data_IF_844146412855
#
_entry.id   IF_844146412855
#
_cell.length_a   1.000
_cell.length_b   1.000
_cell.length_c   1.000
_cell.angle_alpha   90.00
_cell.angle_beta   90.00
_cell.angle_gamma   90.00
#
_symmetry.space_group_name_H-M   'P 1'
#
loop_
_entity.id
_entity.type
_entity.pdbx_description
1 polymer ?
#
# COMPACT_ATOMS: atom_id res chain seq x y z
N UNK A 1 -3.38 0.34 -13.40
CA UNK A 1 -3.55 0.05 -11.60
C UNK A 1 -4.63 0.79 -11.22
N UNK A 2 -4.32 2.54 -10.90
CA UNK A 2 -5.38 2.75 -9.94
C UNK A 2 -6.81 3.09 -10.07
N UNK A 3 -7.50 2.91 -11.33
CA UNK A 3 -8.52 2.64 -11.96
C UNK A 3 -9.46 1.36 -11.58
N UNK A 4 -7.99 0.50 -11.95
CA UNK A 4 -8.91 -1.47 -11.64
C UNK A 4 -8.84 -1.52 -10.08
N UNK A 5 -8.20 -0.80 -8.70
CA UNK A 5 -8.34 -0.72 -7.35
C UNK A 5 -9.56 0.05 -7.42
N UNK A 6 -9.66 1.56 -7.88
CA UNK A 6 -10.80 2.21 -7.74
C UNK A 6 -12.65 1.05 -7.91
N UNK A 7 -12.74 0.45 -9.23
CA UNK A 7 -13.23 -0.32 -9.66
C UNK A 7 -13.64 -1.77 -8.64
N UNK A 8 -12.65 -2.04 -7.56
CA UNK A 8 -12.59 -2.99 -7.14
C UNK A 8 -13.36 -2.75 -5.81
N UNK A 9 -13.10 -1.76 -5.34
CA UNK A 9 -13.32 -0.85 -3.87
C UNK A 9 -14.67 -0.26 -4.13
N UNK A 10 -14.97 0.02 -5.22
CA UNK A 10 -16.58 0.65 -5.66
C UNK A 10 -17.74 -0.92 -5.25
N UNK A 11 -17.51 -1.97 -5.22
CA UNK A 11 -18.16 -3.26 -5.08
C UNK A 11 -18.81 -3.93 -4.27
N UNK A 12 -20.06 -3.69 -4.28
CA UNK A 12 -20.54 -4.62 -3.12
C UNK A 12 -20.05 -5.14 -1.67
N UNK A 13 -19.74 -4.68 -0.88
CA UNK A 13 -19.07 -5.49 0.32
C UNK A 13 -18.82 -6.89 0.69
N UNK A 14 -20.52 -7.44 -0.28
CA UNK A 14 -20.18 -9.08 0.06
C UNK A 14 -19.26 -9.79 -1.15
N UNK A 15 -19.51 -8.81 -2.72
CA UNK A 15 -19.03 -9.13 -3.82
C UNK A 15 -17.22 -9.24 -3.44
N UNK A 16 -16.64 -7.86 -2.62
CA UNK A 16 -15.46 -7.24 -2.49
C UNK A 16 -14.72 -8.99 -1.56
N UNK A 17 -15.48 -8.98 -0.78
CA UNK A 17 -15.46 -10.07 0.63
C UNK A 17 -15.24 -11.40 -0.28
N UNK A 18 -16.17 -12.06 -0.92
CA UNK A 18 -15.99 -13.23 -2.02
C UNK A 18 -14.90 -13.08 -2.95
N UNK A 19 -14.17 -12.22 -3.24
CA UNK A 19 -13.48 -12.06 -4.15
C UNK A 19 -12.04 -12.13 -3.81
N UNK A 20 -11.59 -11.64 -2.43
CA UNK A 20 -10.52 -11.74 -1.59
C UNK A 20 -10.83 -12.11 0.37
N UNK A 21 -11.11 -13.04 0.28
CA UNK A 21 -11.64 -13.53 1.81
C UNK A 21 -10.27 -13.80 2.25
N UNK A 22 -10.15 -12.66 3.53
CA UNK A 22 -8.65 -12.77 4.24
C UNK A 22 -8.67 -14.38 4.50
N UNK A 23 -7.53 -14.99 4.37
CA UNK A 23 -6.89 -15.91 4.54
C UNK A 23 -5.29 -16.08 4.58
N UNK A 24 -4.91 -17.50 5.06
CA UNK A 24 -3.80 -17.67 5.68
C UNK A 24 -3.50 -18.62 3.92
N UNK A 25 -2.37 -18.29 3.20
CA UNK A 25 -1.91 -19.10 2.07
C UNK A 25 -0.34 -19.00 2.36
N UNK A 26 -0.21 -20.56 2.56
CA UNK A 26 1.16 -20.84 2.95
C UNK A 26 2.08 -20.47 3.89
N UNK A 27 1.59 -19.21 4.87
CA UNK A 27 1.33 -19.55 6.21
C UNK A 27 1.39 -17.84 6.13
N UNK A 28 1.08 -16.84 5.08
CA UNK A 28 0.95 -15.46 4.43
C UNK A 28 -0.07 -15.18 4.88
N UNK A 29 -0.58 -13.95 5.40
CA UNK A 29 -1.90 -13.52 5.61
C UNK A 29 -2.54 -12.50 3.57
N UNK A 30 -3.78 -13.39 3.13
CA UNK A 30 -4.15 -12.42 2.26
C UNK A 30 -5.19 -12.01 2.02
N UNK A 31 -5.68 -11.13 1.04
CA UNK A 31 -7.32 -11.05 1.08
C UNK A 31 -7.32 -9.53 1.71
N UNK A 32 -8.50 -9.55 1.22
CA UNK A 32 -9.72 -8.47 1.63
C UNK A 32 -9.59 -8.10 2.96
N UNK A 33 -9.30 -6.91 3.37
CA UNK A 33 -10.07 -6.13 4.96
C UNK A 33 -10.71 -5.11 4.91
N UNK A 34 -11.54 -4.73 5.89
CA UNK A 34 -12.26 -3.26 6.43
C UNK A 34 -11.80 -3.39 7.79
N UNK A 35 -11.02 -2.04 7.87
CA UNK A 35 -11.08 -1.33 9.42
C UNK A 35 -11.93 -0.20 10.08
N UNK A 36 -12.44 0.05 10.66
CA UNK A 36 -12.75 1.20 11.20
C UNK A 36 -14.57 1.61 10.70
N UNK A 37 -14.85 0.39 10.86
CA UNK A 37 -15.87 0.57 10.26
C UNK A 37 -16.10 0.68 8.64
N UNK A 38 -15.25 0.60 7.83
CA UNK A 38 -14.96 0.64 6.41
C UNK A 38 -14.27 1.93 6.24
N UNK A 39 -13.77 2.78 7.04
CA UNK A 39 -13.49 4.21 6.66
C UNK A 39 -11.86 3.75 5.76
N UNK A 40 -11.13 2.39 6.20
CA UNK A 40 -10.16 1.92 5.71
C UNK A 40 -10.00 1.12 4.95
N UNK A 41 -10.02 0.83 3.75
CA UNK A 41 -9.98 -0.81 3.23
C UNK A 41 -8.76 -1.18 2.38
N UNK A 42 -8.38 -2.32 2.45
CA UNK A 42 -7.36 -3.00 1.66
C UNK A 42 -7.62 -4.27 1.19
N UNK A 43 -6.97 -4.56 -0.12
CA UNK A 43 -6.81 -5.64 -0.45
C UNK A 43 -5.48 -6.29 -0.67
N UNK A 44 -4.73 -7.20 0.11
CA UNK A 44 -3.33 -7.69 0.29
C UNK A 44 -3.15 -8.78 -0.52
N UNK A 45 -2.46 -8.60 -1.64
CA UNK A 45 -2.08 -9.69 -2.95
C UNK A 45 -0.53 -10.13 -2.60
N UNK A 46 -0.26 -11.81 -2.84
CA UNK A 46 1.36 -11.59 -3.33
C UNK A 46 1.46 -11.98 -5.24
N UNK A 47 2.32 -11.45 -5.66
CA UNK A 47 2.54 -11.58 -6.88
C UNK A 47 3.17 -13.41 -7.24
N UNK A 48 2.68 -14.89 -7.52
CA UNK A 48 3.06 -15.60 -8.26
C UNK A 48 4.41 -15.86 -8.80
N UNK A 49 5.28 -16.39 -8.54
CA UNK A 49 6.49 -16.53 -9.16
C UNK A 49 5.99 -17.08 -10.56
N UNK A 50 6.24 -16.44 -11.63
CA UNK A 50 6.39 -17.24 -13.06
C UNK A 50 4.98 -17.39 -13.70
N UNK A 51 3.87 -17.01 -12.55
CA UNK A 51 2.47 -17.13 -13.36
C UNK A 51 1.53 -15.67 -13.94
N UNK A 52 2.64 -14.65 -13.56
CA UNK A 52 1.71 -13.38 -13.72
C UNK A 52 0.53 -13.01 -13.01
N UNK A 53 0.49 -13.31 -12.07
CA UNK A 53 -1.05 -13.49 -11.49
C UNK A 53 -0.72 -13.19 -9.86
N UNK A 54 -1.73 -12.98 -9.43
CA UNK A 54 -1.43 -13.20 -7.84
C UNK A 54 -1.99 -13.85 -6.73
N UNK A 55 -1.90 -14.07 -5.78
CA UNK A 55 -2.58 -14.37 -4.71
C UNK A 55 -3.62 -13.55 -3.57
N UNK A 56 -4.63 -13.19 -3.48
CA UNK A 56 -5.55 -13.97 -4.05
C UNK A 56 -5.93 -13.67 -5.40
N UNK A 57 -6.10 -14.05 -6.55
CA UNK A 57 -6.75 -13.96 -7.81
C UNK A 57 -8.12 -13.16 -7.79
N UNK A 58 -8.22 -11.84 -7.98
CA UNK A 58 -9.59 -11.21 -7.91
C UNK A 58 -10.20 -11.23 -9.57
N UNK A 59 -10.66 -11.82 -9.93
CA UNK A 59 -11.24 -12.41 -11.10
C UNK A 59 -12.25 -10.91 -11.70
N UNK A 60 -12.79 -9.63 -10.98
CA UNK A 60 -13.60 -8.78 -11.08
C UNK A 60 -12.87 -7.42 -10.35
N UNK A 61 -12.01 -6.33 -11.59
CA UNK A 61 -12.15 -6.44 -12.82
C UNK A 61 -11.02 -7.31 -13.15
N UNK A 62 -11.04 -8.05 -14.15
CA UNK A 62 -10.65 -9.21 -14.67
C UNK A 62 -8.89 -9.10 -14.66
N UNK A 63 -8.59 -7.65 -15.17
CA UNK A 63 -6.57 -7.27 -15.32
C UNK A 63 -6.46 -7.19 -14.45
N UNK A 64 -7.51 -6.87 -13.24
CA UNK A 64 -6.56 -6.66 -11.87
C UNK A 64 -5.58 -7.39 -10.88
N UNK A 65 -5.87 -9.22 -11.08
CA UNK A 65 -4.52 -9.87 -10.78
C UNK A 65 -3.45 -9.77 -11.76
N UNK A 66 -3.28 -9.52 -12.90
CA UNK A 66 -2.58 -9.74 -13.61
C UNK A 66 -1.98 -7.88 -13.49
N UNK A 67 -2.67 -6.88 -13.54
CA UNK A 67 -1.93 -5.54 -13.39
C UNK A 67 -1.52 -5.61 -12.10
N UNK A 68 -1.97 -5.98 -10.87
CA UNK A 68 -0.98 -5.50 -9.19
C UNK A 68 0.28 -6.70 -9.62
N UNK A 69 0.10 -7.91 -10.31
CA UNK A 69 1.17 -9.27 -10.13
C UNK A 69 2.61 -8.35 -11.13
N UNK A 70 1.89 -7.37 -12.15
CA UNK A 70 3.24 -6.87 -12.61
C UNK A 70 3.56 -5.64 -12.23
N UNK A 71 2.84 -4.51 -10.77
CA UNK A 71 3.37 -3.76 -10.47
C UNK A 71 4.10 -3.99 -9.09
N UNK A 72 3.84 -5.02 -8.63
CA UNK A 72 4.33 -5.58 -7.72
C UNK A 72 6.06 -6.32 -7.78
N UNK A 73 5.92 -6.88 -9.02
CA UNK A 73 7.52 -7.44 -9.44
C UNK A 73 8.19 -6.21 -10.18
N UNK A 74 7.80 -5.07 -10.14
CA UNK A 74 8.38 -3.71 -10.41
C UNK A 74 8.68 -2.93 -9.39
N UNK A 75 8.07 -2.90 -8.56
CA UNK A 75 7.82 -2.67 -6.78
C UNK A 75 9.28 -3.44 -6.25
N UNK A 76 9.55 -4.82 -6.33
CA UNK A 76 10.29 -5.57 -5.51
C UNK A 76 11.53 -5.25 -6.58
N UNK A 77 11.80 -5.10 -8.00
CA UNK A 77 13.00 -4.17 -8.43
C UNK A 77 13.57 -3.16 -7.57
N UNK A 78 12.60 -2.42 -7.98
CA UNK A 78 13.15 -0.80 -7.61
C UNK A 78 13.54 -1.52 -5.59
N UNK A 79 12.62 -1.86 -4.98
CA UNK A 79 13.22 -2.45 -3.79
C UNK A 79 14.50 -3.16 -3.41
N UNK A 80 14.77 -4.59 -4.35
CA UNK A 80 15.79 -4.66 -4.42
C UNK A 80 17.38 -3.58 -5.02
N UNK A 81 16.99 -2.60 -5.77
CA UNK A 81 18.07 -1.82 -6.28
C UNK A 81 17.87 -0.97 -4.47
N UNK A 82 17.07 -0.73 -4.43
CA UNK A 82 17.47 0.88 -3.00
C UNK A 82 18.26 -0.30 -1.78
N UNK A 83 17.71 -1.37 -1.33
CA UNK A 83 18.63 -2.42 -0.69
C UNK A 83 19.75 -2.64 -0.72
N UNK A 84 20.42 -2.75 -1.90
CA UNK A 84 21.72 -3.02 -2.44
C UNK A 84 22.60 -1.20 -2.32
N UNK A 85 21.53 -0.61 -2.57
CA UNK A 85 22.43 1.00 -1.92
C UNK A 85 22.76 0.93 -1.00
N UNK A 86 21.35 0.98 0.09
CA UNK A 86 21.76 0.63 1.44
C UNK A 86 22.75 0.56 1.86
N UNK A 87 22.88 -1.81 1.23
CA UNK A 87 23.59 -2.28 1.89
C UNK A 87 25.28 -1.86 1.60
N UNK A 88 25.25 -1.19 0.76
CA UNK A 88 26.96 -0.98 -0.10
C UNK A 88 26.99 0.50 0.79
N UNK A 89 26.61 1.43 1.40
CA UNK A 89 26.16 2.59 2.01
C UNK A 89 27.05 2.34 3.26
N UNK A 90 26.01 1.29 3.84
CA UNK A 90 26.50 0.71 5.44
C UNK A 90 27.89 -0.41 5.70
N UNK A 91 28.27 -0.29 4.57
CA UNK A 91 29.32 -1.17 4.40
C UNK A 91 29.03 -2.22 4.47
N UNK A 92 27.57 -3.39 4.37
CA UNK A 92 27.24 -5.05 4.13
C UNK A 92 27.53 -5.36 3.22
N UNK A 93 27.49 -7.10 3.03
CA UNK A 93 27.43 -7.31 1.72
C UNK A 93 25.63 -7.13 1.27
N UNK A 94 25.42 -6.99 -0.38
CA UNK A 94 23.44 -6.60 -0.44
C UNK A 94 22.74 -7.95 0.05
N UNK A 95 23.92 -9.07 -0.15
CA UNK A 95 23.12 -10.71 0.08
C UNK A 95 22.49 -10.49 1.52
N UNK A 96 23.10 -9.94 2.49
CA UNK A 96 22.77 -10.08 3.79
C UNK A 96 21.08 -9.09 4.22
N UNK A 97 21.04 -8.52 3.33
CA UNK A 97 19.61 -7.42 3.70
C UNK A 97 18.49 -7.83 1.96
N UNK A 98 19.20 -8.54 1.00
CA UNK A 98 18.10 -9.13 0.00
C UNK A 98 18.06 -10.82 0.43
N UNK A 99 18.53 -11.46 1.46
CA UNK A 99 18.14 -12.42 1.88
C UNK A 99 16.34 -12.43 2.80
N UNK A 100 16.13 -11.73 2.92
CA UNK A 100 14.68 -11.89 2.95
C UNK A 100 13.77 -11.85 1.62
N UNK A 101 14.08 -10.86 0.82
CA UNK A 101 13.75 -11.09 -0.95
C UNK A 101 13.98 -12.40 -1.38
N UNK A 102 14.97 -13.24 -0.92
CA UNK A 102 15.72 -13.69 -1.33
C UNK A 102 15.56 -15.29 -0.75
N UNK A 103 15.42 -15.34 0.95
CA UNK A 103 15.19 -16.46 1.16
C UNK A 103 13.55 -16.99 0.15
N UNK A 104 13.11 -16.47 -0.48
CA UNK A 104 12.18 -16.85 -1.34
C UNK A 104 12.75 -16.46 -2.99
N UNK A 105 13.90 -16.88 -2.99
CA UNK A 105 15.02 -17.11 -4.12
C UNK A 105 14.26 -18.26 -5.51
N UNK A 106 13.04 -17.57 -6.65
CA UNK A 106 13.00 -17.90 -7.36
C UNK A 106 13.30 -19.66 -7.54
N UNK A 107 14.38 -19.72 -7.62
CA UNK A 107 15.17 -21.68 -7.88
C UNK A 107 14.40 -22.53 -6.64
N UNK A 108 14.09 -21.75 -4.92
CA UNK A 108 13.69 -23.27 -4.33
C UNK A 108 11.73 -22.81 -4.26
N UNK A 109 11.58 -22.08 -4.84
CA UNK A 109 10.31 -21.72 -4.70
C UNK A 109 9.45 -22.87 -5.98
N UNK A 110 8.68 -23.77 -5.36
CA UNK A 110 7.94 -24.68 -6.11
C UNK A 110 6.50 -23.55 -7.02
N UNK A 111 6.33 -23.95 -8.23
CA UNK A 111 5.27 -23.31 -8.68
C UNK A 111 3.98 -23.05 -7.87
N UNK A 112 3.84 -22.20 -7.82
CA UNK A 112 2.24 -21.55 -6.77
C UNK A 112 3.26 -20.63 -5.33
N UNK A 113 4.39 -20.77 -5.34
CA UNK A 113 5.18 -19.88 -4.38
C UNK A 113 4.95 -18.47 -4.21
N UNK A 114 5.05 -17.91 -2.85
CA UNK A 114 4.60 -16.39 -2.94
C UNK A 114 6.05 -15.65 -2.02
N UNK A 115 6.57 -14.98 -2.46
CA UNK A 115 7.93 -13.93 -1.88
C UNK A 115 6.88 -13.67 -0.66
N UNK A 116 8.15 -12.76 0.62
CA UNK A 116 8.23 -12.79 1.54
C UNK A 116 7.64 -10.81 1.49
N UNK A 117 7.40 -10.58 0.06
CA UNK A 117 6.59 -8.86 0.17
C UNK A 117 5.66 -8.97 -0.05
N UNK A 118 4.56 -8.21 0.02
CA UNK A 118 2.95 -8.42 0.38
C UNK A 118 2.54 -6.70 -0.64
N UNK A 119 2.24 -6.60 -1.77
CA UNK A 119 1.20 -5.48 -2.11
C UNK A 119 0.24 -5.19 -1.44
N UNK A 120 0.04 -4.27 -0.84
CA UNK A 120 -1.07 -3.55 -0.16
C UNK A 120 -2.14 -2.57 -1.01
N UNK A 121 -3.10 -2.75 -2.14
CA UNK A 121 -3.68 -1.85 -2.67
C UNK A 121 -5.03 -1.49 -1.43
N UNK A 122 -4.68 0.13 -1.26
CA UNK A 122 -5.67 0.86 -0.13
C UNK A 122 -6.46 1.82 -0.93
N UNK A 123 -7.71 1.99 -0.41
CA UNK A 123 -8.91 2.90 -0.22
C UNK A 123 -9.22 3.29 1.01
N UNK A 124 -9.06 5.09 0.95
CA UNK A 124 -8.91 5.62 2.50
C UNK A 124 -10.69 6.36 2.12
N UNK A 125 -11.49 6.75 2.95
CA UNK A 125 -12.08 7.82 2.82
C UNK A 125 -13.61 7.13 2.34
N UNK A 126 -14.03 6.05 2.22
CA UNK A 126 -14.95 5.82 1.35
C UNK A 126 -16.11 5.46 2.02
N UNK A 127 -16.62 5.64 3.19
CA UNK A 127 -17.66 5.98 4.14
C UNK A 127 -17.63 6.35 6.00
N UNK A 128 -17.09 7.65 5.79
CA UNK A 128 -17.21 8.43 7.40
C UNK A 128 -19.24 8.47 6.90
N UNK A 129 -19.52 8.46 5.75
CA UNK A 129 -20.86 8.63 5.38
C UNK A 129 -22.09 8.02 6.05
N UNK A 130 -21.69 6.49 6.67
CA UNK A 130 -23.04 5.98 7.07
C UNK A 130 -23.14 6.81 8.31
N UNK A 131 -22.72 7.56 9.16
CA UNK A 131 -23.13 8.16 10.49
C UNK A 131 -22.52 9.60 10.50
N UNK A 132 -22.51 10.20 10.32
CA UNK A 132 -22.38 11.87 9.76
C UNK A 132 -23.58 12.50 10.10
N UNK A 133 -24.61 12.53 11.30
CA UNK A 133 -25.17 13.26 11.98
C UNK A 133 -24.81 14.33 11.94
N UNK A 134 -25.20 15.61 11.91
CA UNK A 134 -24.20 16.89 11.75
C UNK A 134 -24.46 17.02 13.07
N UNK A 135 -23.51 16.97 13.92
CA UNK A 135 -22.65 17.77 14.94
C UNK A 135 -21.80 17.22 15.48
N UNK A 136 -20.16 17.89 14.75
CA UNK A 136 -19.15 18.01 15.56
C UNK A 136 -17.86 18.34 14.90
N UNK A 137 -16.98 19.91 15.24
CA UNK A 137 -15.95 19.88 14.27
C UNK A 137 -14.83 18.35 14.62
N UNK A 138 -14.90 17.41 14.68
CA UNK A 138 -14.09 16.21 14.60
C UNK A 138 -12.66 16.29 13.83
N UNK A 139 -12.01 16.21 14.32
CA UNK A 139 -10.85 15.52 13.62
C UNK A 139 -10.84 14.30 12.57
N UNK A 140 -10.47 14.89 11.70
CA UNK A 140 -10.62 13.68 10.89
C UNK A 140 -10.24 12.42 11.07
N UNK A 141 -11.24 11.19 11.01
CA UNK A 141 -10.96 10.18 11.95
C UNK A 141 -9.64 9.51 11.67
N UNK A 142 -8.26 9.41 12.68
CA UNK A 142 -7.19 8.79 12.04
C UNK A 142 -7.70 7.64 11.91
N UNK A 143 -7.21 6.98 10.37
CA UNK A 143 -7.82 5.61 10.12
C UNK A 143 -6.71 4.72 10.28
N UNK A 144 -5.82 5.29 11.05
CA UNK A 144 -4.85 3.83 11.34
C UNK A 144 -4.07 4.98 12.59
N UNK A 145 -4.04 3.96 14.22
CA UNK A 145 -2.86 4.56 14.70
C UNK A 145 -1.50 4.94 14.28
N UNK A 146 -0.18 5.66 15.27
CA UNK A 146 0.66 6.17 14.70
C UNK A 146 1.29 4.65 15.38
N UNK A 147 2.39 4.34 13.87
CA UNK A 147 2.64 2.86 14.16
C UNK A 147 4.16 2.85 13.29
N UNK A 148 5.08 2.32 13.41
CA UNK A 148 6.18 1.85 12.55
C UNK A 148 5.80 0.57 12.03
N UNK A 149 6.20 0.60 10.41
CA UNK A 149 6.04 -0.87 9.69
C UNK A 149 6.90 -1.69 10.53
N UNK A 150 6.40 -2.64 10.60
CA UNK A 150 7.38 -4.03 10.86
C UNK A 150 8.16 -4.88 9.24
N UNK A 151 8.02 -4.41 8.22
CA UNK A 151 8.83 -4.70 6.95
C UNK A 151 10.46 -3.92 7.56
N UNK A 152 11.39 -4.29 6.32
CA UNK A 152 12.46 -3.54 6.35
C UNK A 152 12.43 -2.45 5.36
N UNK A 153 11.23 -2.41 4.21
CA UNK A 153 11.38 -1.48 3.54
C UNK A 153 9.76 -1.41 2.80
N UNK A 154 9.17 -0.28 3.16
CA UNK A 154 7.87 -0.30 2.36
C UNK A 154 8.33 1.08 1.17
N UNK A 155 7.49 0.59 0.00
CA UNK A 155 7.54 1.48 -1.07
C UNK A 155 5.94 2.02 -1.38
N UNK A 156 5.50 2.99 -0.96
CA UNK A 156 4.19 4.01 -0.98
C UNK A 156 4.38 4.96 -2.33
N UNK A 157 3.50 3.98 -3.24
CA UNK A 157 3.17 5.01 -4.60
C UNK A 157 1.94 6.07 -4.24
N UNK A 158 2.30 7.03 -3.90
CA UNK A 158 1.28 8.35 -3.93
C UNK A 158 1.26 9.13 -5.28
N UNK A 159 -0.36 8.88 -5.52
CA UNK A 159 -0.30 10.29 -6.99
C UNK A 159 0.01 11.33 -6.48
N UNK A 160 0.49 12.00 -7.42
CA UNK A 160 1.35 13.11 -7.91
C UNK A 160 0.02 14.32 -7.21
N UNK A 161 -1.03 14.31 -7.45
CA UNK A 161 -2.45 15.01 -7.45
C UNK A 161 -2.45 14.94 -5.55
N UNK A 162 -2.27 13.67 -4.64
CA UNK A 162 -2.19 14.11 -3.37
C UNK A 162 -0.84 14.71 -3.11
N UNK A 163 0.02 14.65 -3.85
CA UNK A 163 1.12 15.34 -2.83
C UNK A 163 0.93 16.90 -2.63
N UNK A 164 0.20 17.38 -3.95
CA UNK A 164 0.25 18.62 -4.36
C UNK A 164 -0.85 19.37 -2.53
N UNK A 165 -2.02 18.48 -2.78
CA UNK A 165 -2.45 18.63 -1.20
C UNK A 165 -1.91 19.18 0.30
N UNK A 166 -0.82 18.16 0.09
CA UNK A 166 -0.48 18.47 1.31
C UNK A 166 0.15 19.82 1.89
N UNK A 167 1.04 20.69 0.82
CA UNK A 167 1.55 21.59 0.37
C UNK A 167 1.05 22.46 1.12
N UNK A 168 -0.78 22.67 0.65
CA UNK A 168 -1.52 23.47 0.78
C UNK A 168 -1.78 23.77 2.05
N UNK A 169 -2.16 22.65 2.86
CA UNK A 169 -2.10 22.31 4.08
C UNK A 169 -1.30 23.19 5.04
N UNK A 170 0.18 22.81 5.03
CA UNK A 170 1.07 23.67 5.65
C UNK A 170 1.38 24.66 5.32
N UNK A 171 0.65 25.60 5.02
CA UNK A 171 0.30 27.01 5.05
C UNK A 171 1.50 27.67 6.15
N UNK A 172 2.68 27.56 5.81
CA UNK A 172 3.99 28.19 6.68
C UNK A 172 3.35 29.72 6.46
N UNK A 173 2.95 30.23 7.49
CA UNK A 173 2.80 31.87 8.47
C UNK A 173 4.52 32.46 7.43
N UNK A 174 4.33 33.30 6.35
CA UNK A 174 5.36 34.31 6.08
C UNK A 174 5.43 35.11 7.22
N UNK A 175 6.86 34.84 8.11
CA UNK A 175 6.93 35.70 9.06
C UNK A 175 7.17 37.30 8.75
N UNK A 176 6.38 38.08 9.25
CA UNK A 176 5.97 39.41 9.34
C UNK A 176 7.14 40.01 8.40
N UNK A 177 6.36 41.15 7.76
CA UNK A 177 7.56 42.16 7.39
C UNK A 177 7.46 43.18 8.50
N UNK A 178 8.32 43.57 9.10
CA UNK A 178 8.04 44.73 10.48
C UNK A 178 8.83 45.84 9.49
N UNK A 179 8.13 46.61 8.63
CA UNK A 179 8.14 47.71 7.83
C UNK A 179 7.48 48.89 8.93
N UNK A 180 8.32 49.38 10.41
CA UNK A 180 7.98 50.40 11.28
C UNK A 180 8.74 51.55 9.94
N UNK A 181 7.97 52.56 9.40
CA UNK A 181 8.34 54.05 8.97
C UNK A 181 7.44 55.38 9.52
N UNK A 182 8.66 56.09 10.70
CA UNK A 182 8.05 56.92 11.10
C UNK A 182 9.15 57.67 11.23
N UNK A 183 8.72 58.72 10.18
CA UNK A 183 9.47 60.02 9.87
C UNK A 183 8.29 61.26 9.23
#
# INVERSE_FOLDING_TARGET
>A
MQDLAEKFFRRPRDERCALGRLRLYRDKVVGYRELAGGAARFLEVHAVAGLGRTVPAPQVPGRLSQEAAELHQALQGMARSMLTWMADHIGVPPEALLQSLDEASLENLEDGDCSASVLRLCSYGFEAEAHADASEVELWPVVFDEHTDASFLTLACVPASQLNSRAAVSGLATPGSTGASLA
#
